data_IF_242075651686
#
_entry.id   IF_242075651686
#
_cell.length_a   1.000
_cell.length_b   1.000
_cell.length_c   1.000
_cell.angle_alpha   90.00
_cell.angle_beta   90.00
_cell.angle_gamma   90.00
#
_symmetry.space_group_name_H-M   'P 1'
#
loop_
_entity.id
_entity.type
_entity.pdbx_description
1 polymer ?
#
# COMPACT_ATOMS: atom_id res chain seq x y z
N UNK A 1 -3.42 -3.02 22.99
CA UNK A 1 -3.82 -2.22 21.45
C UNK A 1 -5.08 -3.07 21.01
N UNK A 2 -6.00 -2.55 21.02
CA UNK A 2 -7.33 -2.69 20.69
C UNK A 2 -7.24 -3.07 19.17
N UNK A 3 -7.66 -4.37 18.47
CA UNK A 3 -7.90 -4.48 17.82
C UNK A 3 -9.06 -3.59 16.84
N UNK A 4 -9.40 -2.46 16.08
CA UNK A 4 -10.36 -2.05 15.39
C UNK A 4 -11.01 -3.77 14.56
N UNK A 5 -12.17 -4.32 14.96
CA UNK A 5 -12.85 -5.13 14.51
C UNK A 5 -13.12 -4.33 13.34
N UNK A 6 -12.59 -4.81 11.65
CA UNK A 6 -12.66 -4.24 10.97
C UNK A 6 -13.95 -4.80 10.34
N UNK A 7 -14.99 -4.07 10.01
CA UNK A 7 -16.53 -4.40 10.04
C UNK A 7 -16.43 -4.97 8.78
N UNK A 8 -17.02 -5.85 8.44
CA UNK A 8 -17.07 -6.84 7.29
C UNK A 8 -17.89 -5.94 6.05
N UNK A 9 -16.31 -5.55 5.23
CA UNK A 9 -17.00 -4.68 4.16
C UNK A 9 -17.79 -5.56 3.36
N UNK A 10 -18.85 -5.07 2.65
CA UNK A 10 -19.51 -6.07 1.57
C UNK A 10 -18.36 -6.51 0.32
N UNK A 11 -18.34 -8.06 0.34
CA UNK A 11 -17.45 -8.42 -0.33
C UNK A 11 -17.58 -7.73 -1.70
N UNK A 12 -18.78 -7.13 -2.48
CA UNK A 12 -18.98 -6.55 -3.55
C UNK A 12 -17.99 -4.90 -3.97
N UNK A 13 -17.97 -4.46 -2.47
CA UNK A 13 -17.26 -3.35 -2.37
C UNK A 13 -16.00 -3.26 -2.75
N UNK A 14 -15.67 -2.15 -3.63
CA UNK A 14 -14.26 -1.92 -4.22
C UNK A 14 -12.96 -2.10 -3.59
N UNK A 15 -11.96 -2.51 -3.34
CA UNK A 15 -11.05 -2.09 -2.35
C UNK A 15 -10.47 -0.96 -2.21
N UNK A 16 -10.23 0.27 -1.15
CA UNK A 16 -9.65 1.30 -1.48
C UNK A 16 -8.40 0.69 -2.10
N UNK A 17 -7.89 2.12 -2.73
CA UNK A 17 -6.65 2.48 -3.65
C UNK A 17 -5.14 2.37 -2.50
N UNK A 18 -4.56 1.67 -2.87
CA UNK A 18 -3.34 1.58 -2.40
C UNK A 18 -2.34 3.01 -2.34
N UNK A 19 -2.11 3.27 -1.61
CA UNK A 19 -0.93 4.95 -1.56
C UNK A 19 -0.19 4.51 -2.09
N UNK A 20 0.84 5.38 -2.63
CA UNK A 20 1.94 4.63 -3.57
C UNK A 20 3.45 4.24 -2.35
N UNK A 21 3.14 5.43 -0.79
CA UNK A 21 3.50 4.66 0.20
C UNK A 21 3.62 3.08 0.56
N UNK A 22 2.41 2.68 0.14
CA UNK A 22 2.36 0.98 0.30
C UNK A 22 2.30 0.34 -0.61
N UNK A 23 2.56 0.97 -1.83
CA UNK A 23 2.53 0.48 -3.00
C UNK A 23 4.89 0.08 -2.68
N UNK A 24 5.13 0.97 -2.26
CA UNK A 24 6.58 0.80 -1.99
C UNK A 24 6.37 -0.25 -0.72
N UNK A 25 5.94 -0.11 0.09
CA UNK A 25 6.28 -1.05 1.32
C UNK A 25 6.23 -2.54 1.04
N UNK A 26 5.19 -2.64 -0.19
CA UNK A 26 4.68 -4.49 -0.30
C UNK A 26 5.62 -4.37 -1.18
N UNK A 27 6.93 -3.62 -2.12
CA UNK A 27 7.52 -3.73 -3.26
C UNK A 27 8.90 -4.69 -1.91
N UNK A 28 9.29 -3.63 -0.87
CA UNK A 28 10.14 -3.76 -0.31
C UNK A 28 10.20 -4.94 0.61
N UNK A 29 8.84 -5.42 0.97
CA UNK A 29 8.18 -6.46 1.36
C UNK A 29 8.74 -7.82 0.92
N UNK A 30 8.49 -7.80 -0.72
CA UNK A 30 8.63 -8.92 -1.15
C UNK A 30 9.94 -9.01 -1.52
N UNK A 31 10.77 -8.01 -1.73
CA UNK A 31 12.40 -7.95 -1.81
C UNK A 31 13.06 -8.84 -0.55
N UNK A 32 12.78 -7.87 0.80
CA UNK A 32 13.19 -8.91 1.95
C UNK A 32 12.76 -10.16 2.45
N UNK A 33 11.39 -10.41 1.75
CA UNK A 33 10.86 -11.66 1.84
C UNK A 33 11.67 -13.07 1.39
N UNK A 34 12.65 -12.73 0.50
CA UNK A 34 13.04 -13.52 -0.02
C UNK A 34 14.14 -13.80 0.83
N UNK A 35 14.54 -13.06 1.82
CA UNK A 35 15.99 -13.60 2.88
C UNK A 35 15.54 -14.23 4.02
N UNK A 36 16.49 -15.43 3.97
CA UNK A 36 16.02 -15.97 5.03
C UNK A 36 15.91 -15.14 6.74
N UNK A 37 16.80 -14.11 6.92
CA UNK A 37 16.85 -12.96 7.60
C UNK A 37 15.98 -12.52 7.95
N UNK A 38 14.58 -12.48 7.70
CA UNK A 38 13.63 -11.80 7.60
C UNK A 38 13.35 -11.11 9.17
N UNK A 39 13.71 -9.67 8.80
CA UNK A 39 13.92 -8.90 10.61
C UNK A 39 11.74 -9.24 10.74
N UNK A 40 12.00 -8.49 11.94
CA UNK A 40 10.86 -8.76 12.49
C UNK A 40 9.47 -7.61 11.75
N UNK A 41 8.44 -8.08 11.59
CA UNK A 41 7.70 -6.99 10.69
C UNK A 41 7.69 -5.42 11.14
N UNK A 42 8.11 -5.19 12.61
CA UNK A 42 7.65 -4.10 12.57
C UNK A 42 9.24 -3.31 12.30
N UNK A 43 10.41 -3.90 12.22
CA UNK A 43 11.71 -3.16 12.28
C UNK A 43 11.82 -2.80 11.14
N UNK A 44 11.14 -4.14 9.88
CA UNK A 44 11.26 -3.64 8.30
C UNK A 44 10.16 -2.11 8.07
N UNK A 45 9.24 -2.06 8.80
CA UNK A 45 8.06 -0.92 8.59
C UNK A 45 9.17 0.55 9.09
N UNK A 46 10.05 0.49 9.97
CA UNK A 46 10.53 1.53 10.17
C UNK A 46 11.42 1.89 9.14
N UNK A 47 12.29 0.71 8.83
CA UNK A 47 13.44 0.52 7.75
C UNK A 47 12.72 1.52 6.39
N UNK A 48 11.64 0.48 6.12
CA UNK A 48 11.03 1.18 4.75
C UNK A 48 10.33 2.40 4.94
N UNK A 49 9.74 3.16 6.38
CA UNK A 49 9.70 4.43 6.57
C UNK A 49 10.39 5.40 7.02
N UNK A 50 11.45 5.24 6.84
CA UNK A 50 12.77 5.91 6.84
C UNK A 50 13.45 6.15 5.35
N UNK A 51 13.84 5.24 4.83
CA UNK A 51 14.08 4.93 3.15
C UNK A 51 12.87 6.00 2.61
N UNK A 52 11.44 5.77 2.78
CA UNK A 52 10.88 6.08 2.09
C UNK A 52 10.57 7.80 2.39
N UNK A 53 11.02 8.53 3.46
CA UNK A 53 11.35 9.67 4.08
C UNK A 53 12.64 10.71 3.31
N UNK A 54 13.73 9.32 3.02
CA UNK A 54 14.73 9.75 2.21
C UNK A 54 14.78 9.47 0.27
N UNK A 55 13.70 9.10 0.24
CA UNK A 55 13.18 8.90 -1.35
C UNK A 55 13.52 10.75 -2.04
N UNK A 56 13.58 10.59 -2.81
CA UNK A 56 13.46 11.86 -3.32
C UNK A 56 12.06 11.65 -4.44
N UNK A 57 11.56 13.26 -4.64
CA UNK A 57 10.25 13.04 -5.49
C UNK A 57 10.25 12.52 -6.75
N UNK A 58 11.42 12.70 -7.29
CA UNK A 58 11.51 11.98 -8.11
C UNK A 58 11.47 9.96 -8.24
N UNK A 59 11.71 9.82 -7.20
CA UNK A 59 11.43 8.33 -6.57
C UNK A 59 9.98 7.82 -6.52
N UNK A 60 9.35 9.03 -5.81
CA UNK A 60 8.16 9.05 -5.35
C UNK A 60 7.14 9.07 -6.17
N UNK A 61 7.38 9.79 -7.23
CA UNK A 61 6.19 10.06 -8.47
C UNK A 61 5.91 8.75 -9.22
N UNK A 62 6.72 7.53 -9.65
CA UNK A 62 6.36 6.69 -10.30
C UNK A 62 5.06 5.72 -9.22
N UNK A 63 5.50 6.00 -7.80
CA UNK A 63 4.24 5.14 -6.98
C UNK A 63 3.39 5.86 -6.72
N UNK A 64 3.67 7.56 -7.04
CA UNK A 64 2.69 8.63 -6.81
C UNK A 64 1.26 8.44 -7.88
N UNK A 65 1.86 8.29 -8.80
CA UNK A 65 1.23 8.20 -10.88
C UNK A 65 1.11 6.66 -10.46
N UNK A 66 1.47 5.61 -9.84
CA UNK A 66 0.75 4.14 -9.89
C UNK A 66 -0.27 4.44 -8.64
N UNK A 67 -0.18 5.05 -8.00
CA UNK A 67 -1.64 5.40 -6.98
C UNK A 67 -2.69 6.08 -7.32
N UNK A 68 -2.00 7.40 -8.46
CA UNK A 68 -3.16 7.98 -9.15
C UNK A 68 -4.15 7.02 -9.98
N UNK A 69 -3.52 6.06 -10.47
CA UNK A 69 -4.04 4.90 -11.65
C UNK A 69 -4.66 4.11 -11.11
N UNK A 70 -4.69 3.52 -9.78
CA UNK A 70 -4.82 2.79 -8.77
C UNK A 70 -6.55 3.37 -8.20
N UNK A 71 -6.51 4.65 -8.01
CA UNK A 71 -7.41 5.64 -7.38
C UNK A 71 -8.99 6.04 -8.82
N UNK A 72 -8.25 6.14 -9.75
CA UNK A 72 -8.86 6.14 -10.86
C UNK A 72 -9.72 4.89 -11.48
N UNK A 73 -9.13 3.60 -11.22
CA UNK A 73 -9.82 2.42 -11.56
C UNK A 73 -10.74 2.33 -10.03
N UNK A 74 -10.40 2.21 -8.81
CA UNK A 74 -10.79 2.74 -7.61
C UNK A 74 -12.54 3.47 -7.94
N UNK A 75 -12.40 4.57 -8.48
CA UNK A 75 -13.40 5.07 -8.50
C UNK A 75 -14.09 4.66 -9.53
N UNK A 76 -14.38 3.73 -10.57
CA UNK A 76 -14.70 3.25 -12.01
C UNK A 76 -15.59 2.11 -11.18
N UNK A 77 -15.02 1.40 -10.28
CA UNK A 77 -15.26 -0.13 -9.67
C UNK A 77 -16.06 0.49 -8.55
N UNK A 78 -15.96 1.55 -7.79
CA UNK A 78 -17.11 2.25 -7.09
C UNK A 78 -18.35 2.47 -7.61
N UNK A 79 -18.23 3.52 -9.33
CA UNK A 79 -19.16 3.98 -9.11
C UNK A 79 -19.77 2.84 -10.04
N UNK A 80 -19.57 1.79 -10.59
CA UNK A 80 -20.28 0.18 -11.19
C UNK A 80 -20.84 -0.46 -10.32
N UNK A 81 -19.96 -0.48 -8.88
CA UNK A 81 -20.79 -0.89 -7.17
C UNK A 81 -21.74 -0.24 -6.95
N UNK A 82 -22.56 1.42 -7.14
CA UNK A 82 -22.73 2.00 -6.44
C UNK A 82 -24.51 1.85 -7.37
N UNK A 83 -24.03 1.32 -8.84
CA UNK A 83 -25.22 1.63 -10.04
C UNK A 83 -26.28 0.36 -9.66
#
# INVERSE_FOLDING_TARGET
>A
KKKRKRVAKDPNAPKKPVTGYLLYQEEQKRELKGKEDTPAYKEMLKLIGAKWKELTDAEKQPYEEAHKAAVAQYEIEKAAYDQ
#
